data_IF_194828636149
#
_entry.id   IF_194828636149
#
_cell.length_a   1.000
_cell.length_b   1.000
_cell.length_c   1.000
_cell.angle_alpha   90.00
_cell.angle_beta   90.00
_cell.angle_gamma   90.00
#
_symmetry.space_group_name_H-M   'P 1'
#
loop_
_entity.id
_entity.type
_entity.pdbx_description
1 polymer ?
#
# COMPACT_ATOMS: atom_id res chain seq x y z
N UNK A 1 19.36 32.55 -14.85
CA UNK A 1 18.39 31.06 -14.71
C UNK A 1 18.55 30.96 -13.14
N UNK A 2 17.78 31.19 -12.56
CA UNK A 2 17.97 30.91 -11.16
C UNK A 2 17.38 29.45 -10.98
N UNK A 3 18.32 28.50 -10.12
CA UNK A 3 17.97 27.51 -9.63
C UNK A 3 16.65 27.48 -8.70
N UNK A 4 15.63 26.87 -9.47
CA UNK A 4 14.42 26.67 -8.00
C UNK A 4 15.69 26.68 -6.92
N UNK A 5 15.73 26.56 -5.69
CA UNK A 5 15.68 26.17 -4.69
C UNK A 5 14.30 25.23 -4.33
N UNK A 6 14.81 23.72 -4.67
CA UNK A 6 13.96 22.95 -4.02
C UNK A 6 14.62 22.40 -2.36
N UNK A 7 13.17 23.12 -1.87
CA UNK A 7 13.14 22.85 -0.54
C UNK A 7 13.37 21.64 -0.34
N UNK A 8 14.11 20.93 0.64
CA UNK A 8 14.44 20.33 1.31
C UNK A 8 13.45 19.07 1.33
N UNK A 9 13.23 17.42 1.22
CA UNK A 9 12.39 16.83 1.45
C UNK A 9 12.05 16.78 2.76
N UNK A 10 10.89 16.97 2.97
CA UNK A 10 9.93 16.77 4.48
C UNK A 10 10.66 15.63 5.13
N UNK A 11 10.17 15.18 6.65
CA UNK A 11 10.92 14.20 7.41
C UNK A 11 9.69 12.95 7.28
N UNK A 12 8.91 13.09 6.74
CA UNK A 12 7.89 12.15 5.96
C UNK A 12 7.78 11.63 3.85
N UNK A 13 8.33 12.48 3.46
CA UNK A 13 9.15 11.85 2.18
C UNK A 13 10.53 11.39 2.24
N UNK A 14 10.90 11.81 3.37
CA UNK A 14 12.23 10.92 3.54
C UNK A 14 12.29 9.80 3.93
N UNK A 15 11.27 9.36 4.59
CA UNK A 15 10.95 7.99 5.47
C UNK A 15 10.30 7.12 4.20
N UNK A 16 9.28 7.77 3.17
CA UNK A 16 9.00 7.32 2.03
C UNK A 16 10.01 6.66 1.17
N UNK A 17 10.89 7.34 1.06
CA UNK A 17 11.93 6.54 0.24
C UNK A 17 12.69 5.81 0.46
N UNK A 18 12.69 5.66 2.17
CA UNK A 18 13.71 4.96 2.72
C UNK A 18 13.15 3.21 2.61
N UNK A 19 11.77 3.57 2.96
CA UNK A 19 10.34 2.37 3.05
C UNK A 19 10.32 1.97 1.42
N UNK A 20 10.63 2.86 -0.05
CA UNK A 20 10.17 2.60 -0.96
C UNK A 20 11.52 1.70 -1.64
N UNK A 21 12.75 1.93 -0.57
CA UNK A 21 13.91 0.91 -1.25
C UNK A 21 14.00 -0.02 -0.41
N UNK A 22 12.91 -0.32 0.53
CA UNK A 22 13.05 -1.36 1.28
C UNK A 22 12.22 -2.85 0.37
N UNK A 23 11.41 -2.42 -0.54
CA UNK A 23 10.11 -2.72 -0.84
C UNK A 23 10.41 -2.65 -2.63
N UNK A 24 11.02 -1.89 -3.02
CA UNK A 24 11.32 -2.21 -4.30
C UNK A 24 12.40 -2.97 -4.78
N UNK A 25 12.21 -3.91 -5.64
CA UNK A 25 13.66 -4.28 -6.64
C UNK A 25 13.50 -4.76 -7.71
N UNK A 26 14.71 -4.33 -8.19
CA UNK A 26 14.85 -4.18 -10.14
C UNK A 26 15.83 -5.41 -10.51
N UNK A 27 15.81 -6.35 -11.11
CA UNK A 27 16.44 -6.76 -12.33
C UNK A 27 16.49 -6.42 -13.90
N UNK A 28 17.90 -6.07 -14.20
CA UNK A 28 17.54 -6.09 -15.80
C UNK A 28 18.64 -7.46 -16.41
N UNK A 29 17.84 -8.01 -17.52
CA UNK A 29 18.08 -9.31 -18.16
C UNK A 29 19.30 -8.58 -19.07
N UNK A 30 19.55 -9.92 -19.69
CA UNK A 30 21.42 -9.89 -20.45
C UNK A 30 20.74 -9.35 -21.83
N UNK A 31 19.40 -9.62 -21.96
CA UNK A 31 18.03 -9.35 -23.62
C UNK A 31 17.96 -7.59 -23.15
N UNK A 32 18.76 -7.19 -22.13
CA UNK A 32 18.06 -5.50 -22.17
C UNK A 32 16.86 -5.13 -21.54
N UNK A 33 16.09 -6.03 -20.92
CA UNK A 33 15.01 -6.15 -20.62
C UNK A 33 14.72 -5.66 -19.04
N UNK A 34 14.26 -4.56 -18.32
CA UNK A 34 14.24 -4.12 -17.59
C UNK A 34 13.23 -4.72 -16.52
N UNK A 35 12.93 -5.46 -15.08
CA UNK A 35 12.23 -5.47 -14.48
C UNK A 35 12.10 -4.55 -13.21
N UNK A 36 11.06 -4.10 -13.13
CA UNK A 36 11.28 -3.30 -11.54
C UNK A 36 9.71 -3.49 -10.79
N UNK A 37 9.81 -4.28 -9.30
CA UNK A 37 8.73 -4.74 -8.66
C UNK A 37 8.59 -3.96 -7.24
N UNK A 38 7.52 -3.61 -7.00
CA UNK A 38 7.40 -3.01 -5.56
C UNK A 38 6.52 -3.56 -4.96
N UNK A 39 6.73 -4.03 -3.86
CA UNK A 39 5.94 -5.28 -2.70
C UNK A 39 4.93 -3.81 -2.23
N UNK A 40 3.72 -3.24 -2.19
CA UNK A 40 3.07 -2.98 -1.66
C UNK A 40 2.37 -3.28 -0.62
N UNK A 41 3.30 -3.16 0.62
CA UNK A 41 3.20 -3.67 2.06
C UNK A 41 2.77 -2.21 2.58
N UNK A 42 1.43 -3.01 3.71
CA UNK A 42 0.83 -1.67 4.63
C UNK A 42 1.64 -0.81 5.17
N UNK A 43 3.10 -1.20 5.87
CA UNK A 43 3.71 -0.01 5.80
C UNK A 43 4.51 1.17 4.66
N UNK A 44 4.48 0.29 3.88
CA UNK A 44 4.76 1.54 2.38
C UNK A 44 3.37 2.26 2.33
N UNK A 45 2.38 1.71 2.04
CA UNK A 45 1.14 2.48 2.19
C UNK A 45 0.77 3.35 3.31
N UNK A 46 1.20 3.26 4.17
CA UNK A 46 1.40 4.29 5.62
C UNK A 46 2.08 5.55 5.16
N UNK A 47 3.34 5.17 5.09
CA UNK A 47 4.81 5.93 4.49
C UNK A 47 4.48 6.76 3.11
N UNK A 48 3.99 6.63 2.43
CA UNK A 48 3.42 7.08 1.40
C UNK A 48 2.15 7.87 1.65
N UNK A 49 1.08 7.70 2.39
CA UNK A 49 0.44 9.04 2.81
C UNK A 49 0.37 9.95 3.82
N UNK A 50 1.62 9.80 4.65
CA UNK A 50 2.36 10.63 5.30
C UNK A 50 2.60 11.26 4.34
N UNK A 51 3.78 10.65 3.32
CA UNK A 51 4.69 12.15 2.58
C UNK A 51 3.82 12.56 1.43
N UNK A 52 2.90 11.79 1.34
CA UNK A 52 1.77 12.59 0.33
C UNK A 52 0.93 13.91 1.13
N UNK A 53 0.71 13.61 1.90
CA UNK A 53 0.10 14.96 3.25
C UNK A 53 0.95 15.75 3.67
N UNK A 54 2.25 15.50 3.89
CA UNK A 54 3.27 16.41 4.37
C UNK A 54 3.66 17.24 2.43
N UNK A 55 3.05 16.97 1.59
CA UNK A 55 3.75 17.47 0.02
C UNK A 55 2.42 17.96 -0.34
N UNK A 56 1.19 18.01 0.31
CA UNK A 56 -0.08 18.45 -0.08
C UNK A 56 -0.37 19.60 1.07
N UNK A 57 0.77 19.85 2.10
CA UNK A 57 -0.12 19.95 3.36
C UNK A 57 -1.20 19.83 3.94
N UNK A 58 -1.57 18.47 4.31
CA UNK A 58 -2.70 18.31 5.07
C UNK A 58 -2.86 17.96 6.34
N UNK A 59 -4.13 18.08 6.97
CA UNK A 59 -3.64 18.08 8.24
C UNK A 59 -4.03 16.78 8.60
N UNK A 60 -3.79 16.60 9.92
CA UNK A 60 -4.39 15.42 10.84
C UNK A 60 -5.65 14.62 10.35
N UNK A 61 -6.95 15.21 10.37
CA UNK A 61 -8.22 14.80 10.03
C UNK A 61 -8.27 14.60 8.39
N UNK A 62 -7.39 15.51 7.59
CA UNK A 62 -7.42 15.44 6.61
C UNK A 62 -6.58 13.72 5.94
N UNK A 63 -5.69 13.80 6.56
CA UNK A 63 -4.62 12.07 6.39
C UNK A 63 -5.87 10.90 6.87
N UNK A 64 -6.56 11.20 8.15
CA UNK A 64 -7.49 10.21 9.14
C UNK A 64 -8.28 9.52 8.10
N UNK A 65 -8.84 10.59 7.45
CA UNK A 65 -10.18 10.38 6.14
C UNK A 65 -9.03 9.96 5.23
N UNK A 66 -8.14 9.45 4.65
CA UNK A 66 -7.76 9.26 3.69
C UNK A 66 -7.55 7.50 3.61
N UNK A 67 -6.70 7.62 5.45
CA UNK A 67 -6.11 6.43 5.36
C UNK A 67 -7.56 5.40 5.76
N UNK A 68 -8.87 6.10 6.06
CA UNK A 68 -10.26 6.02 6.68
C UNK A 68 -10.67 5.08 5.21
N UNK A 69 -10.77 5.76 3.77
CA UNK A 69 -10.77 5.43 2.31
C UNK A 69 -10.20 4.03 1.93
N UNK A 70 -8.70 4.52 2.76
CA UNK A 70 -7.96 3.78 2.08
C UNK A 70 -7.97 1.91 2.59
N UNK A 71 -8.82 1.87 3.62
CA UNK A 71 -9.40 0.55 4.59
C UNK A 71 -10.32 0.23 3.97
N UNK A 72 -11.34 1.01 3.79
CA UNK A 72 -12.72 1.11 3.01
C UNK A 72 -12.54 0.12 2.09
N UNK A 73 -11.79 0.90 0.84
CA UNK A 73 -11.48 0.29 -0.35
C UNK A 73 -10.95 -1.15 -0.07
N UNK A 74 -9.88 -1.76 0.82
CA UNK A 74 -10.05 -3.29 0.99
C UNK A 74 -11.22 -3.66 1.88
N UNK A 75 -11.35 -3.28 3.00
CA UNK A 75 -12.60 -4.34 3.61
C UNK A 75 -13.99 -4.55 2.52
N UNK A 76 -14.32 -3.51 1.49
CA UNK A 76 -15.63 -3.70 1.07
C UNK A 76 -15.05 -4.13 -0.62
N UNK A 77 -13.67 -4.27 -0.81
CA UNK A 77 -13.27 -4.95 -2.00
C UNK A 77 -14.07 -6.13 -2.76
N UNK A 78 -14.53 -6.39 -3.75
CA UNK A 78 -14.35 -7.74 -4.31
C UNK A 78 -13.50 -8.81 -4.56
N UNK A 79 -13.56 -10.00 -3.90
CA UNK A 79 -12.36 -10.86 -3.81
C UNK A 79 -12.69 -12.18 -4.45
N UNK A 80 -11.94 -13.04 -5.30
CA UNK A 80 -12.09 -14.35 -5.83
C UNK A 80 -12.52 -15.36 -4.49
N UNK A 81 -13.99 -16.16 -4.94
CA UNK A 81 -14.17 -17.29 -4.38
C UNK A 81 -13.09 -18.25 -4.14
N UNK A 82 -12.30 -18.70 -4.91
CA UNK A 82 -11.79 -19.84 -5.32
C UNK A 82 -10.27 -19.88 -4.10
N UNK A 83 -9.94 -18.41 -4.18
CA UNK A 83 -8.52 -18.78 -3.58
C UNK A 83 -8.88 -18.51 -1.98
N UNK A 84 -9.95 -18.45 -1.53
CA UNK A 84 -10.62 -18.39 0.17
C UNK A 84 -10.16 -17.02 0.72
N UNK A 85 -9.66 -15.76 -0.36
CA UNK A 85 -9.73 -14.36 0.26
C UNK A 85 -10.91 -13.76 0.01
N UNK A 86 -12.18 -14.12 -0.20
CA UNK A 86 -13.60 -13.69 0.09
C UNK A 86 -13.60 -13.09 1.32
N UNK A 87 -13.48 -13.97 2.23
CA UNK A 87 -13.81 -13.76 4.22
C UNK A 87 -12.79 -12.63 4.34
N UNK A 88 -11.69 -11.99 3.33
CA UNK A 88 -11.50 -10.64 3.93
C UNK A 88 -12.56 -9.32 3.83
N UNK A 89 -13.54 -9.82 2.62
CA UNK A 89 -14.54 -9.06 2.88
C UNK A 89 -15.23 -8.97 3.66
N UNK A 90 -15.45 -7.23 4.36
CA UNK A 90 -15.99 -7.04 5.68
C UNK A 90 -17.59 -7.68 5.83
N UNK A 91 -18.29 -7.64 4.20
CA UNK A 91 -19.58 -8.11 4.27
C UNK A 91 -19.73 -9.58 4.52
N UNK A 92 -18.80 -10.18 3.82
CA UNK A 92 -18.77 -12.04 4.06
C UNK A 92 -18.69 -12.31 5.01
N UNK A 93 -17.73 -11.53 5.63
CA UNK A 93 -17.32 -11.88 7.80
C UNK A 93 -18.79 -11.48 8.13
N UNK A 94 -18.80 -10.39 7.78
CA UNK A 94 -20.55 -9.85 8.55
C UNK A 94 -21.39 -11.47 8.45
N UNK A 95 -22.01 -11.62 7.59
CA UNK A 95 -22.86 -12.98 7.06
C UNK A 95 -22.16 -14.27 7.68
N UNK A 96 -21.18 -14.61 7.65
CA UNK A 96 -20.85 -15.78 8.24
C UNK A 96 -21.06 -15.85 9.92
N UNK A 97 -19.92 -14.55 10.29
CA UNK A 97 -19.96 -15.03 11.64
C UNK A 97 -20.67 -14.23 12.89
N UNK A 98 -21.43 -13.30 11.94
CA UNK A 98 -22.13 -12.15 12.86
C UNK A 98 -23.75 -11.94 12.52
N UNK A 99 -24.35 -12.39 11.95
CA UNK A 99 -25.10 -12.48 11.16
C UNK A 99 -26.01 -13.14 9.72
N UNK A 100 -25.94 -14.24 9.67
CA UNK A 100 -26.29 -15.08 8.69
C UNK A 100 -27.47 -14.85 8.00
N UNK A 101 -28.70 -14.07 8.77
CA UNK A 101 -29.97 -14.10 8.36
C UNK A 101 -30.22 -12.70 7.98
N UNK A 102 -28.92 -11.42 7.82
CA UNK A 102 -28.73 -10.53 7.25
C UNK A 102 -29.52 -10.19 5.55
N UNK A 103 -30.09 -9.51 5.74
CA UNK A 103 -31.39 -8.78 4.81
C UNK A 103 -30.81 -7.64 4.19
N UNK A 104 -29.87 -7.16 2.82
CA UNK A 104 -29.21 -5.98 2.42
C UNK A 104 -30.44 -5.20 2.13
N UNK A 105 -31.75 -5.51 1.97
CA UNK A 105 -32.63 -5.06 1.34
C UNK A 105 -33.47 -4.45 2.39
N UNK A 106 -33.60 -5.21 4.07
CA UNK A 106 -33.92 -4.38 5.32
C UNK A 106 -33.11 -2.95 5.40
N UNK A 107 -33.89 -1.60 5.56
CA UNK A 107 -33.07 -0.83 5.81
C UNK A 107 -32.28 -0.62 7.24
N UNK A 108 -32.87 -1.36 7.94
CA UNK A 108 -32.80 -1.51 9.61
C UNK A 108 -31.40 -2.16 9.73
N UNK A 109 -31.74 -3.22 8.98
CA UNK A 109 -30.14 -4.25 8.99
C UNK A 109 -29.24 -3.51 8.13
N UNK A 110 -29.27 -2.92 7.15
CA UNK A 110 -28.48 -2.44 6.75
C UNK A 110 -27.55 -1.15 7.21
N UNK A 111 -28.36 -0.26 8.26
CA UNK A 111 -27.90 0.64 8.78
C UNK A 111 -27.01 -0.37 10.46
N UNK A 112 -27.15 -1.01 10.92
CA UNK A 112 -26.47 -2.24 11.51
C UNK A 112 -25.35 -2.98 11.18
N UNK A 113 -25.16 -3.19 9.74
CA UNK A 113 -23.89 -3.44 9.63
C UNK A 113 -23.17 -2.24 9.07
N UNK A 114 -23.46 -0.99 8.72
CA UNK A 114 -22.72 -0.10 8.49
C UNK A 114 -22.46 0.40 9.46
N UNK A 115 -23.02 0.34 10.51
CA UNK A 115 -22.51 0.93 12.09
C UNK A 115 -21.25 -0.01 12.67
N UNK A 116 -21.38 -1.37 12.36
CA UNK A 116 -20.28 -2.57 12.57
C UNK A 116 -19.24 -2.45 11.74
N UNK A 117 -19.63 -2.09 10.36
CA UNK A 117 -18.19 -2.04 9.55
C UNK A 117 -17.76 -0.59 9.97
N UNK A 118 -18.11 0.27 10.02
CA UNK A 118 -17.24 1.63 10.57
C UNK A 118 -16.90 1.28 11.97
N UNK A 119 -17.36 0.65 12.73
CA UNK A 119 -16.50 0.54 14.30
C UNK A 119 -14.89 0.15 13.88
N UNK A 120 -15.32 -1.30 12.75
CA UNK A 120 -14.10 -1.99 12.57
C UNK A 120 -12.72 -1.48 12.44
N UNK A 121 -13.44 -0.88 10.83
CA UNK A 121 -12.58 -0.06 10.47
C UNK A 121 -12.29 1.86 11.47
N UNK A 122 -12.77 2.60 11.98
CA UNK A 122 -12.12 3.15 12.97
C UNK A 122 -11.36 2.52 14.08
N UNK A 123 -11.37 0.90 14.86
CA UNK A 123 -10.61 0.37 15.21
C UNK A 123 -8.99 0.77 15.20
N UNK A 124 -9.46 -0.24 13.47
CA UNK A 124 -7.96 -0.23 12.53
C UNK A 124 -7.43 1.25 12.83
N UNK A 125 -8.42 2.48 12.41
CA UNK A 125 -7.62 3.54 11.91
C UNK A 125 -6.48 4.05 13.17
N UNK A 126 -7.75 3.67 14.73
CA UNK A 126 -6.40 3.50 16.31
C UNK A 126 -5.48 3.17 16.26
N UNK A 127 -5.64 2.40 15.68
CA UNK A 127 -4.12 1.61 15.88
C UNK A 127 -2.68 1.88 15.20
N UNK A 128 -3.03 2.08 13.95
CA UNK A 128 -2.41 2.75 13.22
C UNK A 128 -1.98 4.02 13.68
N UNK A 129 -2.52 5.15 14.64
CA UNK A 129 -1.97 5.88 15.25
C UNK A 129 -1.71 5.77 16.47
N UNK A 130 -1.87 4.81 17.42
CA UNK A 130 -1.67 4.56 18.39
C UNK A 130 0.04 4.64 19.11
N UNK A 131 0.25 5.50 20.01
CA UNK A 131 1.58 5.67 20.42
C UNK A 131 2.44 5.01 20.75
N UNK A 132 1.92 4.09 21.82
CA UNK A 132 2.49 2.66 22.24
C UNK A 132 3.44 1.45 20.80
N UNK A 133 2.17 1.76 19.65
CA UNK A 133 3.29 1.37 18.35
C UNK A 133 3.46 2.04 17.77
N UNK A 134 4.87 1.46 16.92
CA UNK A 134 5.35 1.99 15.53
C UNK A 134 4.76 2.60 14.61
N UNK A 135 4.72 3.46 14.00
CA UNK A 135 3.98 3.78 12.67
C UNK A 135 4.10 3.05 11.58
N UNK A 136 5.53 2.60 11.23
CA UNK A 136 5.84 1.98 10.52
C UNK A 136 6.21 0.42 10.76
N UNK A 137 5.31 -0.91 10.39
CA UNK A 137 5.73 -2.12 11.14
C UNK A 137 5.82 -3.45 9.74
N UNK A 138 6.32 -3.93 10.12
CA UNK A 138 6.16 -5.54 9.24
C UNK A 138 4.75 -6.22 9.43
N UNK A 139 4.43 -6.09 10.87
CA UNK A 139 3.18 -7.11 11.46
C UNK A 139 2.21 -5.99 12.01
N UNK A 140 1.77 -5.74 11.65
CA UNK A 140 0.34 -5.21 13.04
C UNK A 140 -0.61 -6.35 12.83
N UNK A 141 -1.21 -7.14 14.27
CA UNK A 141 -1.62 -8.02 14.87
C UNK A 141 -2.95 -8.66 14.31
N UNK A 142 -3.04 -9.71 14.73
CA UNK A 142 -4.40 -10.34 13.95
C UNK A 142 -4.57 -10.54 12.20
N UNK A 143 -4.70 -9.70 11.80
CA UNK A 143 -4.52 -9.70 10.35
C UNK A 143 -3.81 -8.95 8.69
N UNK A 144 -2.64 -8.59 9.49
CA UNK A 144 -2.26 -6.95 8.58
C UNK A 144 -0.76 -6.77 8.78
N UNK A 145 0.10 -8.09 8.86
CA UNK A 145 1.40 -7.80 8.52
C UNK A 145 2.04 -8.47 7.40
N UNK A 146 2.79 -7.60 6.49
CA UNK A 146 3.63 -7.84 5.31
C UNK A 146 2.29 -8.17 4.08
N UNK A 147 1.14 -8.63 4.16
CA UNK A 147 0.44 -8.82 3.10
C UNK A 147 -0.50 -7.62 3.54
N UNK A 148 -0.93 -7.17 2.31
CA UNK A 148 -2.39 -6.08 2.61
C UNK A 148 -3.74 -6.94 2.52
N UNK A 149 -4.41 -7.24 3.97
CA UNK A 149 -5.41 -8.03 3.95
C UNK A 149 -5.42 -9.14 3.44
N UNK A 150 -4.46 -9.80 4.14
CA UNK A 150 -4.04 -11.51 3.64
C UNK A 150 -3.48 -11.69 1.91
N UNK A 151 -3.32 -10.71 1.65
CA UNK A 151 -2.40 -10.70 0.10
C UNK A 151 -1.30 -10.28 0.51
N UNK A 152 -0.45 -10.37 -0.67
CA UNK A 152 0.90 -10.05 -1.12
C UNK A 152 0.80 -8.82 -2.67
N UNK A 153 0.70 -8.34 -2.64
CA UNK A 153 0.35 -7.05 -3.91
C UNK A 153 1.70 -6.69 -4.21
N UNK A 154 1.36 -6.59 -5.47
CA UNK A 154 2.99 -6.27 -6.86
C UNK A 154 2.61 -5.53 -7.45
N UNK A 155 3.24 -4.19 -7.33
CA UNK A 155 3.34 -2.98 -9.03
C UNK A 155 4.75 -3.83 -9.22
N UNK A 156 4.50 -3.87 -10.92
CA UNK A 156 5.48 -4.59 -11.78
C UNK A 156 5.01 -3.96 -12.91
N UNK A 157 7.02 -2.97 -13.09
CA UNK A 157 7.10 -2.12 -14.20
C UNK A 157 8.18 -2.98 -14.86
N UNK A 158 7.47 -2.71 -16.21
CA UNK A 158 8.82 -3.71 -17.23
C UNK A 158 9.16 -2.58 -18.13
N UNK A 159 10.43 -2.25 -18.84
CA UNK A 159 10.81 -1.48 -19.47
C UNK A 159 11.99 -2.25 -20.75
N UNK A 160 11.94 -1.73 -22.28
CA UNK A 160 12.45 -2.78 -23.08
C UNK A 160 13.35 -1.53 -23.56
N UNK A 161 13.56 -0.25 -23.03
CA UNK A 161 14.09 0.82 -23.63
C UNK A 161 15.74 0.45 -23.97
N UNK A 162 16.58 -0.25 -23.29
CA UNK A 162 17.47 -0.72 -23.73
C UNK A 162 17.61 -2.15 -24.45
N UNK A 163 16.55 -2.28 -24.76
CA UNK A 163 16.12 -4.30 -25.68
C UNK A 163 15.41 -3.37 -26.82
N UNK A 164 15.79 -4.62 -28.32
CA UNK A 164 15.58 -4.54 -29.17
C UNK A 164 14.20 -5.65 -29.57
N UNK A 165 14.24 -6.29 -28.11
CA UNK A 165 12.92 -7.24 -28.50
C UNK A 165 11.91 -7.06 -27.98
N UNK A 166 10.41 -7.31 -28.40
CA UNK A 166 9.52 -6.76 -28.19
C UNK A 166 8.70 -8.43 -27.67
N UNK A 167 8.83 -8.68 -26.47
CA UNK A 167 8.46 -10.06 -25.84
C UNK A 167 6.56 -9.70 -25.79
N UNK A 168 5.93 -10.48 -26.14
CA UNK A 168 4.46 -10.84 -25.60
C UNK A 168 4.05 -10.39 -24.19
N UNK A 169 3.46 -9.54 -23.76
CA UNK A 169 2.98 -9.45 -22.14
C UNK A 169 1.47 -9.64 -21.98
N UNK A 170 0.48 -10.31 -23.04
CA UNK A 170 -0.72 -10.25 -22.79
C UNK A 170 -1.36 -11.09 -21.66
N UNK A 171 -0.34 -12.36 -21.24
CA UNK A 171 -0.75 -13.51 -20.25
C UNK A 171 0.56 -13.07 -19.76
N UNK A 172 1.10 -12.05 -19.07
CA UNK A 172 2.36 -11.56 -18.19
C UNK A 172 1.70 -12.68 -17.29
N UNK A 173 0.55 -11.74 -16.22
CA UNK A 173 0.55 -12.14 -14.97
C UNK A 173 0.09 -13.91 -14.93
N UNK A 174 0.06 -14.56 -15.81
CA UNK A 174 0.23 -15.97 -16.08
C UNK A 174 1.53 -16.32 -15.70
N UNK A 175 2.21 -15.80 -16.18
CA UNK A 175 3.77 -16.41 -16.16
C UNK A 175 4.64 -16.10 -15.10
N UNK A 176 3.96 -14.93 -14.39
CA UNK A 176 4.12 -14.10 -12.73
C UNK A 176 4.17 -15.65 -11.80
N UNK A 177 5.37 -15.71 -11.35
CA UNK A 177 4.72 -16.57 -9.68
C UNK A 177 5.25 -15.82 -8.50
N UNK A 178 4.82 -16.00 -7.86
CA UNK A 178 5.52 -15.96 -6.15
C UNK A 178 6.46 -17.04 -5.62
N UNK A 179 7.57 -17.14 -5.25
CA UNK A 179 7.87 -18.47 -5.02
C UNK A 179 8.81 -17.99 -3.50
N UNK A 180 8.25 -19.14 -2.51
CA UNK A 180 8.56 -18.73 -1.24
C UNK A 180 10.30 -19.37 -1.15
N UNK A 181 11.03 -19.67 0.04
CA UNK A 181 12.14 -19.83 0.32
C UNK A 181 12.35 -21.31 0.51
N UNK A 182 11.02 -22.16 0.37
CA UNK A 182 11.15 -23.68 0.05
C UNK A 182 11.39 -23.65 -1.27
N UNK A 183 11.17 -23.00 -2.17
CA UNK A 183 11.46 -23.01 -3.63
C UNK A 183 9.64 -23.27 -4.45
N UNK A 184 8.70 -23.22 -3.96
CA UNK A 184 7.15 -23.79 -3.96
C UNK A 184 6.79 -22.22 -4.72
N UNK A 185 6.39 -22.68 -5.96
CA UNK A 185 5.46 -21.68 -6.34
C UNK A 185 3.90 -21.46 -6.62
N UNK A 186 3.81 -20.05 -6.11
CA UNK A 186 2.36 -20.12 -6.54
C UNK A 186 1.94 -19.07 -7.33
N UNK A 187 0.82 -18.96 -8.32
CA UNK A 187 0.13 -18.45 -8.98
C UNK A 187 -0.84 -17.00 -8.32
N UNK A 188 -0.51 -16.00 -9.37
CA UNK A 188 -1.44 -15.12 -8.48
C UNK A 188 -3.59 -15.17 -8.75
N UNK A 189 -3.88 -13.86 -8.15
CA UNK A 189 -5.37 -14.35 -8.28
C UNK A 189 -6.25 -12.83 -7.77
N UNK A 190 -7.31 -12.70 -8.96
CA UNK A 190 -7.53 -11.46 -9.04
C UNK A 190 -9.52 -12.29 -9.47
N UNK A 191 -10.03 -11.10 -9.57
CA UNK A 191 -11.15 -10.63 -10.41
C UNK A 191 -11.31 -10.89 -11.92
N UNK A 192 -10.01 -10.40 -12.56
CA UNK A 192 -9.75 -10.98 -14.11
C UNK A 192 -8.76 -11.79 -14.42
N UNK A 193 -8.82 -12.97 -13.79
CA UNK A 193 -7.79 -13.63 -14.07
C UNK A 193 -6.41 -13.62 -13.10
N UNK A 194 -5.42 -13.80 -13.67
CA UNK A 194 -4.29 -13.69 -12.46
C UNK A 194 -4.35 -11.92 -11.80
N UNK A 195 -5.11 -11.17 -12.72
CA UNK A 195 -4.80 -9.72 -11.80
C UNK A 195 -6.22 -9.15 -11.17
N UNK A 196 -5.94 -8.34 -10.37
CA UNK A 196 -6.80 -8.18 -9.30
C UNK A 196 -8.32 -7.48 -10.30
N UNK A 197 -8.20 -6.89 -10.80
CA UNK A 197 -9.02 -6.21 -12.37
C UNK A 197 -8.87 -5.74 -13.34
N UNK A 198 -9.40 -5.96 -14.58
CA UNK A 198 -9.27 -5.98 -15.79
C UNK A 198 -8.61 -4.66 -16.00
N UNK A 199 -8.03 -3.58 -15.51
CA UNK A 199 -7.02 -2.13 -15.89
C UNK A 199 -6.05 -2.40 -15.01
N UNK A 200 -6.12 -3.28 -14.27
CA UNK A 200 -4.49 -3.95 -13.76
C UNK A 200 -3.65 -4.37 -14.80
N UNK A 201 -3.94 -5.07 -16.08
CA UNK A 201 -3.24 -5.79 -17.17
C UNK A 201 -2.58 -5.07 -17.94
N UNK A 202 -1.34 -5.37 -18.25
CA UNK A 202 -0.89 -4.42 -19.71
C UNK A 202 -1.96 -4.38 -21.05
N UNK A 203 -2.03 -3.01 -21.25
CA UNK A 203 -2.45 -2.20 -22.11
C UNK A 203 -2.32 -2.68 -23.51
N UNK A 204 -1.26 -3.45 -23.86
CA UNK A 204 -0.43 -3.86 -24.96
C UNK A 204 -0.53 -4.93 -25.22
N UNK A 205 -0.47 -5.98 -26.26
CA UNK A 205 0.09 -7.44 -26.39
C UNK A 205 1.41 -7.59 -26.09
N UNK A 206 2.23 -7.08 -26.54
CA UNK A 206 4.20 -6.69 -26.72
C UNK A 206 4.45 -5.87 -25.71
N UNK A 207 5.49 -6.04 -25.51
CA UNK A 207 6.64 -5.08 -24.28
C UNK A 207 6.65 -3.62 -25.85
N UNK A 208 6.03 -2.88 -26.25
CA UNK A 208 6.75 -1.54 -27.06
C UNK A 208 7.63 -1.08 -26.37
N UNK A 209 7.36 -0.44 -25.32
CA UNK A 209 9.15 0.76 -24.18
C UNK A 209 8.80 0.05 -22.93
N UNK A 210 7.58 0.08 -22.33
CA UNK A 210 7.29 0.33 -21.05
C UNK A 210 5.79 -0.52 -20.53
N UNK A 211 5.28 -1.40 -19.79
CA UNK A 211 4.21 -1.75 -20.07
C UNK A 211 4.35 -1.40 -17.91
N UNK A 212 3.06 -1.62 -17.54
CA UNK A 212 2.64 -1.21 -16.06
C UNK A 212 1.87 -2.81 -15.17
N UNK A 213 1.80 -3.51 -14.58
CA UNK A 213 0.48 -4.44 -14.36
C UNK A 213 0.61 -4.58 -12.56
N UNK A 214 -0.87 -4.80 -12.01
CA UNK A 214 -0.69 -5.51 -10.61
C UNK A 214 -0.77 -6.68 -10.31
N UNK A 215 -0.10 -7.62 -9.46
CA UNK A 215 -0.61 -8.88 -8.99
C UNK A 215 -1.07 -8.90 -7.45
N UNK A 216 -1.77 -9.68 -7.28
CA UNK A 216 -2.09 -9.88 -6.26
C UNK A 216 -1.88 -11.54 -5.92
N UNK A 217 -1.39 -11.85 -4.65
CA UNK A 217 -1.04 -13.52 -4.62
C UNK A 217 -1.93 -13.71 -3.06
N UNK A 218 -2.96 -14.75 -2.85
CA UNK A 218 -3.35 -14.84 -1.72
C UNK A 218 -1.88 -15.58 -0.66
N UNK A 219 -1.99 -14.66 0.70
CA UNK A 219 -0.96 -15.44 1.45
C UNK A 219 -1.31 -16.58 2.22
N UNK A 220 -1.60 -17.68 1.18
CA UNK A 220 -2.06 -19.11 2.02
C UNK A 220 -1.59 -19.82 1.13
N UNK A 221 -0.72 -20.96 1.73
CA UNK A 221 -0.40 -22.69 0.82
C UNK A 221 -1.66 -23.27 0.06
N UNK A 222 -1.33 -24.25 -0.28
CA UNK A 222 -2.12 -25.28 -0.66
C UNK A 222 -3.30 -25.31 0.00
N UNK A 223 -2.91 -25.92 1.38
CA UNK A 223 -4.02 -26.11 2.73
C UNK A 223 -4.74 -25.20 3.08
N UNK A 224 -4.88 -23.86 2.10
CA UNK A 224 -5.27 -22.47 2.51
C UNK A 224 -5.39 -21.80 3.96
N UNK A 225 -4.44 -22.92 4.49
CA UNK A 225 -4.26 -22.28 6.14
C UNK A 225 -3.24 -21.83 6.53
N UNK A 226 -2.04 -22.18 5.81
CA UNK A 226 -0.71 -22.32 5.86
C UNK A 226 -0.59 -20.74 5.63
N UNK A 227 0.24 -19.87 5.88
CA UNK A 227 0.66 -18.18 5.23
C UNK A 227 2.01 -18.90 4.24
N UNK A 228 2.13 -18.17 3.10
CA UNK A 228 3.20 -18.19 2.03
C UNK A 228 4.54 -17.90 2.86
N UNK A 229 4.22 -15.84 3.50
CA UNK A 229 4.57 -15.61 4.04
C UNK A 229 4.56 -15.39 5.19
N UNK A 230 5.21 -16.30 6.45
CA UNK A 230 5.13 -16.01 7.80
C UNK A 230 6.41 -15.31 8.35
N UNK A 231 6.31 -15.51 9.98
CA UNK A 231 7.64 -14.93 10.76
C UNK A 231 8.68 -15.47 10.54
N UNK A 232 8.41 -16.80 10.03
CA UNK A 232 10.16 -17.53 10.17
C UNK A 232 10.55 -17.57 8.48
N UNK A 233 9.71 -16.78 7.05
CA UNK A 233 10.11 -16.84 6.06
C UNK A 233 11.35 -15.85 6.26
N UNK A 234 12.14 -16.26 5.00
CA UNK A 234 13.55 -15.93 5.10
C UNK A 234 13.86 -14.89 3.81
N UNK A 235 13.54 -15.37 2.85
CA UNK A 235 12.81 -14.58 1.61
C UNK A 235 11.90 -14.74 0.90
N UNK A 236 10.58 -13.86 0.12
CA UNK A 236 10.23 -14.46 -1.23
C UNK A 236 10.69 -13.44 -2.77
N UNK A 237 10.31 -14.08 -3.55
CA UNK A 237 10.47 -14.09 -4.98
C UNK A 237 9.05 -14.00 -5.67
N UNK A 238 9.64 -12.52 -6.73
CA UNK A 238 8.77 -12.90 -8.06
C UNK A 238 9.23 -13.43 -8.80
N UNK A 239 9.25 -13.98 -9.88
CA UNK A 239 9.62 -14.93 -10.96
C UNK A 239 8.50 -14.49 -12.12
N UNK A 240 8.89 -13.87 -13.34
CA UNK A 240 8.72 -13.87 -14.55
C UNK A 240 9.12 -15.27 -15.40
N UNK A 241 8.90 -15.73 -15.78
CA UNK A 241 8.97 -16.85 -16.58
C UNK A 241 8.72 -16.64 -18.46
N UNK A 242 9.80 -16.72 -19.10
CA UNK A 242 9.85 -16.42 -20.97
C UNK A 242 9.73 -14.86 -20.87
N UNK A 243 10.15 -13.92 -20.13
CA UNK A 243 10.28 -12.53 -20.30
C UNK A 243 11.39 -12.31 -21.02
N UNK A 244 11.52 -12.46 -22.84
CA UNK A 244 12.21 -12.15 -23.44
C UNK A 244 13.38 -13.65 -23.79
N UNK A 245 14.06 -13.20 -23.70
CA UNK A 245 15.25 -14.71 -24.02
C UNK A 245 15.87 -15.39 -22.71
N UNK A 246 15.42 -14.69 -21.69
CA UNK A 246 15.95 -15.17 -20.67
C UNK A 246 14.89 -16.28 -20.01
N UNK A 247 14.87 -17.47 -19.74
CA UNK A 247 13.80 -18.40 -19.18
C UNK A 247 13.25 -17.78 -17.82
N UNK A 248 13.88 -17.32 -16.58
CA UNK A 248 13.40 -16.75 -15.71
C UNK A 248 14.00 -15.46 -15.10
N UNK A 249 13.30 -14.51 -15.12
CA UNK A 249 13.51 -13.35 -14.00
C UNK A 249 12.81 -13.04 -12.85
N UNK A 250 14.09 -13.02 -12.29
CA UNK A 250 13.28 -12.57 -10.37
C UNK A 250 13.97 -11.55 -10.28
N UNK A 251 13.42 -11.35 -9.05
CA UNK A 251 13.65 -10.01 -7.74
C UNK A 251 13.08 -10.51 -6.20
N UNK A 252 14.18 -10.72 -5.70
CA UNK A 252 13.78 -11.12 -4.20
C UNK A 252 13.82 -10.31 -3.23
N UNK A 253 12.78 -10.24 -2.15
CA UNK A 253 13.08 -9.55 -1.13
C UNK A 253 13.46 -10.52 0.27
N UNK A 254 14.56 -9.98 0.99
CA UNK A 254 14.84 -10.87 2.05
C UNK A 254 13.76 -10.32 3.38
N UNK A 255 13.79 -10.78 4.03
CA UNK A 255 12.43 -10.98 5.25
C UNK A 255 13.17 -11.52 6.29
N UNK A 256 12.19 -10.81 7.47
CA UNK A 256 11.48 -9.73 7.85
C UNK A 256 11.56 -8.53 6.41
N UNK A 257 11.21 -7.84 6.07
CA UNK A 257 11.28 -6.01 6.08
C UNK A 257 11.50 -4.99 7.35
N UNK A 258 12.96 -4.71 6.85
CA UNK A 258 13.49 -3.62 8.18
C UNK A 258 12.98 -2.67 7.96
N UNK A 259 11.84 -2.17 8.34
CA UNK A 259 11.39 -0.65 8.15
C UNK A 259 12.15 0.83 9.07
N UNK A 260 12.44 1.90 8.38
CA UNK A 260 12.86 2.99 9.33
C UNK A 260 12.04 3.53 10.32
N UNK A 261 13.25 3.58 11.64
CA UNK A 261 12.15 4.26 12.47
C UNK A 261 11.82 5.61 11.95
N UNK A 262 10.38 6.03 12.77
CA UNK A 262 9.64 7.60 12.37
C UNK A 262 9.47 8.17 13.43
N UNK A 263 9.95 8.83 13.53
CA UNK A 263 9.75 9.73 14.95
C UNK A 263 8.16 9.99 15.07
N UNK A 264 7.74 9.94 16.44
CA UNK A 264 5.90 9.76 17.04
C UNK A 264 5.46 11.45 16.64
N UNK A 265 5.90 11.77 15.92
CA UNK A 265 5.47 13.30 15.39
C UNK A 265 4.47 13.41 14.54
N UNK A 266 2.92 13.55 15.01
CA UNK A 266 2.04 13.44 14.28
C UNK A 266 2.16 14.73 13.12
N UNK A 267 1.24 14.40 11.96
CA UNK A 267 0.89 15.83 11.60
C UNK A 267 0.19 16.85 12.39
N UNK A 268 0.29 18.42 12.16
CA UNK A 268 -0.27 19.57 13.26
C UNK A 268 -1.94 19.16 12.71
N UNK A 269 -2.15 19.05 14.00
CA UNK A 269 -4.04 19.46 14.16
C UNK A 269 -4.37 20.23 12.81
N UNK A 270 -5.53 20.54 12.77
CA UNK A 270 -5.81 21.53 11.78
C UNK A 270 -5.93 23.37 12.77
N UNK A 271 -6.31 23.01 13.72
CA UNK A 271 -5.91 24.60 14.32
C UNK A 271 -4.65 24.78 15.04
N UNK A 272 -3.41 24.32 14.43
CA UNK A 272 -2.46 24.73 15.15
C UNK A 272 -1.88 25.20 13.86
N UNK A 273 -2.40 25.07 12.83
CA UNK A 273 -2.20 25.97 11.41
C UNK A 273 -2.47 27.13 11.34
N UNK A 274 -3.70 27.50 11.75
CA UNK A 274 -4.50 28.84 12.00
C UNK A 274 -3.53 29.49 12.87
N UNK A 275 -2.93 29.13 13.56
CA UNK A 275 -1.96 30.48 14.64
C UNK A 275 -0.45 30.36 13.88
N UNK A 276 -0.43 29.46 12.78
CA UNK A 276 1.10 29.92 12.45
C UNK A 276 1.23 30.73 10.99
N UNK A 277 0.08 30.82 10.72
CA UNK A 277 -0.44 31.63 9.60
C UNK A 277 -0.58 33.05 9.38
N UNK A 278 -1.23 33.46 10.85
CA UNK A 278 -1.30 34.31 11.24
C UNK A 278 0.18 35.42 11.68
N UNK A 279 0.61 36.63 10.65
CA UNK A 279 1.33 37.55 10.71
C UNK A 279 1.10 38.11 11.92
N UNK A 280 2.02 37.97 13.25
CA UNK A 280 1.86 38.86 14.52
C UNK A 280 2.43 40.28 14.27
N UNK A 281 1.33 41.05 13.50
CA UNK A 281 2.21 42.55 13.27
C UNK A 281 1.64 43.02 14.94
N UNK A 282 2.81 43.45 15.54
CA UNK A 282 3.44 44.15 16.71
C UNK A 282 3.09 45.12 16.29
N UNK A 283 1.85 45.82 16.73
CA UNK A 283 1.91 47.19 16.73
C UNK A 283 1.95 47.70 17.98
N UNK A 284 3.39 48.59 17.55
CA UNK A 284 3.48 49.70 18.83
C UNK A 284 2.37 50.29 19.37
N UNK A 285 1.99 49.87 20.91
CA UNK A 285 1.74 50.87 21.84
C UNK A 285 1.43 52.05 21.42
N UNK A 286 0.95 52.95 21.39
CA UNK A 286 1.10 54.39 20.99
C UNK A 286 0.56 55.07 22.41
N UNK A 287 1.56 55.07 23.20
CA UNK A 287 1.48 55.74 24.85
C UNK A 287 1.53 57.10 24.60
N UNK A 288 0.05 57.45 25.22
CA UNK A 288 -0.36 58.85 25.53
C UNK A 288 0.42 59.18 26.94
N UNK A 289 0.90 60.32 26.94
CA UNK A 289 1.44 60.60 28.71
C UNK A 289 1.01 61.81 28.47
N UNK A 290 -0.50 62.14 29.23
CA UNK A 290 -1.19 63.23 29.59
C UNK A 290 -0.20 63.92 30.94
N UNK A 291 0.00 65.08 31.08
CA UNK A 291 0.75 65.85 31.98
C UNK A 291 0.86 65.68 33.08
N UNK A 292 2.09 66.85 33.61
CA UNK A 292 1.98 67.25 34.73
C UNK A 292 2.95 67.99 35.30
N UNK A 293 3.45 69.78 35.32
CA UNK A 293 4.79 70.23 35.42
C UNK A 293 4.10 71.73 34.68
#
# INVERSE_FOLDING_TARGET
>A
MGCAQVDPPGPFAQVEEKVWRIVNRSATGRDGIFLQATLRSFAYEIANFYANAEREGLDQEQLESRLSQFIYGFVDSDYPMEDGTDINSLYFQYLIYVNPSFDPGNPIQKRVFNVWRGDYVQRLLKAVYDVKFPLLRHQYDERWGVTLYSRLAFDVYLDSEESELRPRIDDIGSRTFLQDDEGNRYSPSGLAGPYPHEYFRPKDKILKRNAVYRLHFPNRKADRQSPIVGPNSEYVELVIVGLGEEPERKVRWKLPLEYPKVAEKRLAPAADRQQRDTPFRRVPSVGSSAGSG
#
